data_IF_498657254543
#
_entry.id   IF_498657254543
#
_cell.length_a   1.000
_cell.length_b   1.000
_cell.length_c   1.000
_cell.angle_alpha   90.00
_cell.angle_beta   90.00
_cell.angle_gamma   90.00
#
_symmetry.space_group_name_H-M   'P 1'
#
loop_
_entity.id
_entity.type
_entity.pdbx_description
1 polymer ?
#
# COMPACT_ATOMS: atom_id res chain seq x y z
N UNK A 1 -7.15 17.93 3.33
CA UNK A 1 -5.89 17.32 4.02
C UNK A 1 -5.83 16.03 3.99
N UNK A 2 -5.11 15.51 3.27
CA UNK A 2 -4.63 13.98 3.42
C UNK A 2 -3.65 13.41 4.98
N UNK A 3 -4.57 13.61 5.50
CA UNK A 3 -4.27 13.27 6.72
C UNK A 3 -4.14 11.85 7.16
N UNK A 4 -2.35 11.01 6.76
CA UNK A 4 -1.82 9.92 7.30
C UNK A 4 -2.45 9.61 8.38
N UNK A 5 -3.58 8.72 8.73
CA UNK A 5 -4.33 8.85 9.84
C UNK A 5 -3.08 8.09 10.92
N UNK A 6 -2.24 6.78 9.87
CA UNK A 6 -1.61 5.67 10.60
C UNK A 6 -0.08 6.27 11.33
N UNK A 7 0.50 6.10 12.02
CA UNK A 7 2.19 6.39 12.69
C UNK A 7 3.29 5.32 12.41
N UNK A 8 2.54 4.19 12.40
CA UNK A 8 3.75 2.97 12.17
C UNK A 8 2.57 2.24 11.62
N UNK A 9 3.39 0.74 10.78
CA UNK A 9 2.74 -0.31 10.73
C UNK A 9 2.18 -1.08 11.60
N UNK A 10 2.36 -1.32 12.84
CA UNK A 10 1.62 -1.63 13.95
C UNK A 10 0.14 -1.14 13.54
N UNK A 11 -0.34 -0.03 13.35
CA UNK A 11 -1.32 0.61 13.73
C UNK A 11 -2.48 0.26 12.39
N UNK A 12 -1.73 -0.41 11.72
CA UNK A 12 -2.46 -1.01 10.35
C UNK A 12 -3.72 -1.92 10.57
N UNK A 13 -4.52 -2.40 10.01
CA UNK A 13 -5.17 -3.43 10.00
C UNK A 13 -4.48 -4.90 9.14
N UNK A 14 -4.87 -6.04 9.57
CA UNK A 14 -4.44 -6.57 8.58
C UNK A 14 -4.63 -6.79 7.21
N UNK A 15 -5.73 -5.97 6.84
CA UNK A 15 -6.13 -6.18 5.89
C UNK A 15 -6.56 -4.49 5.40
N UNK A 16 -5.99 -3.83 4.21
CA UNK A 16 -6.39 -2.55 3.81
C UNK A 16 -7.28 -3.20 2.85
N UNK A 17 -7.71 -1.51 2.63
CA UNK A 17 -8.77 -1.75 1.30
C UNK A 17 -8.23 -0.28 0.46
N UNK A 18 -8.73 -0.38 -0.36
CA UNK A 18 -7.89 0.90 -1.44
C UNK A 18 -7.99 2.68 -0.88
N UNK A 19 -8.73 2.60 0.03
CA UNK A 19 -9.41 4.11 0.89
C UNK A 19 -7.68 3.80 2.13
N UNK A 20 -7.94 2.89 2.33
CA UNK A 20 -6.39 2.48 3.43
C UNK A 20 -5.29 3.06 2.75
N UNK A 21 -4.76 1.90 1.68
CA UNK A 21 -3.71 2.37 1.00
C UNK A 21 -3.59 3.82 0.83
N UNK A 22 -4.79 4.39 -0.04
CA UNK A 22 -4.59 6.00 -0.52
C UNK A 22 -4.20 6.77 0.52
N UNK A 23 -4.62 6.89 1.91
CA UNK A 23 -4.35 7.24 2.97
C UNK A 23 -2.59 7.05 3.34
N UNK A 24 -2.35 5.31 3.63
CA UNK A 24 -0.75 5.14 4.35
C UNK A 24 -0.25 6.05 3.07
N UNK A 25 -0.74 5.85 1.84
CA UNK A 25 0.96 6.18 0.74
C UNK A 25 0.80 7.95 0.68
N UNK A 26 -0.50 8.61 1.49
CA UNK A 26 -0.53 9.77 1.02
C UNK A 26 -1.30 10.46 -0.08
N UNK A 27 -1.66 9.63 -1.13
CA UNK A 27 -2.08 9.76 -2.24
C UNK A 27 -3.34 10.03 -2.08
N UNK A 28 -4.15 10.35 -3.76
CA UNK A 28 -5.46 10.20 -3.84
C UNK A 28 -6.45 9.13 -3.78
N UNK A 29 -7.40 8.87 -3.51
CA UNK A 29 -8.20 8.14 -3.64
C UNK A 29 -8.49 6.98 -5.01
N UNK A 30 -8.18 7.85 -5.77
CA UNK A 30 -8.12 7.37 -7.37
C UNK A 30 -6.76 7.04 -7.56
N UNK A 31 -5.94 7.53 -7.00
CA UNK A 31 -4.59 6.77 -7.45
C UNK A 31 -3.85 5.70 -6.77
N UNK A 32 -4.70 5.37 -5.48
CA UNK A 32 -4.65 4.37 -4.59
C UNK A 32 -5.40 2.92 -5.29
N UNK A 33 -6.47 3.50 -5.81
CA UNK A 33 -7.45 2.58 -6.51
C UNK A 33 -6.63 1.84 -8.05
N UNK A 34 -5.92 2.73 -8.51
CA UNK A 34 -5.02 2.67 -9.57
C UNK A 34 -4.20 2.13 -9.24
N UNK A 35 -3.47 2.13 -7.89
CA UNK A 35 -2.21 0.95 -7.60
C UNK A 35 -2.97 -0.27 -7.61
N UNK A 36 -3.65 -0.38 -6.46
CA UNK A 36 -4.24 -2.01 -6.61
C UNK A 36 -5.12 -2.80 -7.40
N UNK A 37 -4.52 -1.69 -8.92
CA UNK A 37 -4.60 -2.76 -10.39
C UNK A 37 -4.12 -3.03 -10.78
N UNK A 38 -2.37 -2.14 -10.53
CA UNK A 38 -1.39 -2.54 -11.65
C UNK A 38 -0.61 -4.19 -10.84
N UNK A 39 -0.41 -4.57 -12.12
CA UNK A 39 0.19 -5.72 -11.99
C UNK A 39 1.22 -5.35 -11.25
N UNK A 40 1.33 -6.49 -9.89
CA UNK A 40 2.70 -6.87 -9.34
C UNK A 40 2.03 -6.43 -7.48
N UNK A 41 1.06 -5.61 -7.45
CA UNK A 41 0.83 -4.99 -6.40
C UNK A 41 -0.03 -6.30 -5.58
N UNK A 42 0.45 -5.95 -4.26
CA UNK A 42 -0.27 -7.55 -3.63
C UNK A 42 -1.67 -7.39 -3.16
N UNK A 43 -2.66 -7.66 -3.94
CA UNK A 43 -3.85 -7.67 -3.87
C UNK A 43 -4.47 -8.91 -3.78
N UNK A 44 -5.17 -8.95 -2.91
CA UNK A 44 -6.36 -10.09 -2.51
C UNK A 44 -7.51 -9.74 -3.21
N UNK A 45 -8.55 -10.89 -3.79
CA UNK A 45 -9.73 -10.77 -4.34
C UNK A 45 -10.42 -11.63 -3.07
N UNK A 46 -11.65 -11.27 -2.73
CA UNK A 46 -12.43 -12.12 -1.99
C UNK A 46 -13.74 -11.35 -2.21
N UNK A 47 -14.40 -12.32 -3.79
CA UNK A 47 -15.59 -12.20 -4.09
C UNK A 47 -15.24 -10.61 -4.91
N UNK A 48 -16.12 -9.77 -4.81
CA UNK A 48 -16.06 -8.13 -5.27
C UNK A 48 -15.05 -7.64 -4.31
N UNK A 49 -14.85 -8.01 -3.29
CA UNK A 49 -13.75 -7.15 -2.65
C UNK A 49 -11.99 -6.96 -3.09
N UNK A 50 -11.38 -6.19 -3.24
CA UNK A 50 -10.10 -6.10 -3.08
C UNK A 50 -9.68 -5.70 -1.84
N UNK A 51 -8.53 -6.56 -1.28
CA UNK A 51 -8.15 -6.22 0.21
C UNK A 51 -6.27 -6.37 -0.07
N UNK A 52 -5.45 -6.19 1.01
CA UNK A 52 -4.43 -5.85 0.45
C UNK A 52 -3.82 -6.26 1.96
N UNK A 53 -3.06 -7.65 2.02
CA UNK A 53 -2.92 -8.26 3.24
C UNK A 53 -1.41 -6.94 3.84
N UNK A 54 -1.54 -6.81 4.78
CA UNK A 54 -0.32 -6.22 5.96
C UNK A 54 0.60 -6.42 5.67
N UNK A 55 0.97 -7.40 5.89
CA UNK A 55 2.58 -7.80 5.21
C UNK A 55 2.88 -8.12 4.59
N UNK A 56 2.14 -8.24 3.31
CA UNK A 56 2.39 -7.82 1.84
C UNK A 56 2.81 -6.56 0.96
N UNK A 57 1.51 -5.49 1.84
CA UNK A 57 1.77 -4.09 1.57
C UNK A 57 3.04 -3.54 2.25
N UNK A 58 3.50 -4.44 3.13
CA UNK A 58 4.64 -3.80 3.79
C UNK A 58 6.13 -4.34 3.13
N UNK A 59 6.04 -5.31 2.54
CA UNK A 59 7.14 -6.02 1.50
C UNK A 59 7.05 -4.98 0.27
N UNK A 60 5.79 -4.79 0.00
CA UNK A 60 5.94 -4.08 -1.57
C UNK A 60 6.41 -2.70 -1.17
N UNK A 61 6.13 -2.55 -0.36
CA UNK A 61 6.44 -0.62 0.23
C UNK A 61 8.51 -0.72 -0.08
N UNK A 62 9.02 -2.04 0.76
CA UNK A 62 10.48 -2.17 0.90
C UNK A 62 10.92 -2.13 -0.41
N UNK A 63 10.59 -3.07 -0.95
CA UNK A 63 10.81 -3.45 -2.38
C UNK A 63 10.91 -2.38 -3.29
N UNK A 64 10.28 -1.39 -3.55
CA UNK A 64 10.01 -0.10 -4.35
C UNK A 64 10.45 0.91 -3.86
N UNK A 65 11.16 1.09 -2.22
CA UNK A 65 11.53 2.41 -1.70
C UNK A 65 13.39 1.58 -2.09
N UNK A 66 13.38 0.62 -2.15
CA UNK A 66 14.64 -0.22 -1.81
C UNK A 66 15.49 -0.18 -3.72
N UNK A 67 14.96 0.27 -4.65
CA UNK A 67 15.01 0.79 -5.63
C UNK A 67 15.73 2.46 -6.51
N UNK A 68 15.39 3.54 -5.38
CA UNK A 68 15.83 4.39 -5.11
C UNK A 68 17.05 4.69 -4.61
N UNK A 69 18.38 3.99 -4.93
CA UNK A 69 20.07 4.67 -4.63
C UNK A 69 20.91 3.91 -5.25
N UNK A 70 20.93 3.87 -6.71
CA UNK A 70 22.34 3.47 -6.99
C UNK A 70 23.14 4.21 -6.33
N UNK A 71 23.99 3.34 -4.96
CA UNK A 71 25.35 3.73 -4.96
C UNK A 71 25.87 2.34 -3.96
N UNK A 72 26.51 1.16 -4.98
CA UNK A 72 26.84 0.43 -4.38
C UNK A 72 28.04 0.93 -2.53
N UNK A 73 28.52 0.76 -1.64
CA UNK A 73 28.85 0.14 -1.17
C UNK A 73 30.02 -0.66 -1.30
#
# INVERSE_FOLDING_TARGET
MITSGYRSYDELPLFLNAKMVAQVLGVSPSSGYELMHEPGFPVLKVGSRMVVPKEQFIRWVQEHTGNTHGAPL
#
